data_IF_352729907346
#
_entry.id   IF_352729907346
#
_cell.length_a   1.000
_cell.length_b   1.000
_cell.length_c   1.000
_cell.angle_alpha   90.00
_cell.angle_beta   90.00
_cell.angle_gamma   90.00
#
_symmetry.space_group_name_H-M   'P 1'
#
loop_
_entity.id
_entity.type
_entity.pdbx_description
1 polymer ?
#
# COMPACT_ATOMS: atom_id res chain seq x y z
N UNK A 1 -5.45 34.41 -0.64
CA UNK A 1 -5.40 32.93 -0.80
C UNK A 1 -6.42 32.75 -1.92
N UNK A 2 -6.53 32.60 -2.90
CA UNK A 2 -7.34 31.82 -3.38
C UNK A 2 -7.49 30.16 -3.35
N UNK A 3 -8.75 30.23 -2.97
CA UNK A 3 -9.03 28.36 -2.17
C UNK A 3 -8.60 27.84 -3.70
N UNK A 4 -7.86 26.77 -3.76
CA UNK A 4 -7.99 26.01 -4.78
C UNK A 4 -9.21 24.84 -4.68
N UNK A 5 -9.80 25.38 -5.31
CA UNK A 5 -11.24 23.86 -5.30
C UNK A 5 -10.43 22.86 -6.08
N UNK A 6 -10.26 21.92 -5.12
CA UNK A 6 -10.15 20.37 -6.02
C UNK A 6 -11.34 19.97 -6.82
N UNK A 7 -11.39 19.12 -7.84
CA UNK A 7 -12.13 18.59 -8.62
C UNK A 7 -13.48 18.04 -8.09
N UNK A 8 -13.56 17.64 -7.27
CA UNK A 8 -14.26 16.73 -6.34
C UNK A 8 -14.20 17.10 -4.80
N UNK A 9 -14.12 18.86 -4.59
CA UNK A 9 -14.58 19.61 -3.39
C UNK A 9 -13.90 19.11 -2.05
N UNK A 10 -12.94 18.76 -2.01
CA UNK A 10 -12.10 18.27 -1.27
C UNK A 10 -11.45 19.67 -0.69
N UNK A 11 -10.64 19.64 0.21
CA UNK A 11 -9.61 20.24 1.35
C UNK A 11 -8.28 19.11 0.46
N UNK A 12 -6.86 20.90 0.49
CA UNK A 12 -5.75 19.92 0.11
C UNK A 12 -5.46 18.95 0.99
N UNK A 13 -5.68 19.27 2.61
CA UNK A 13 -5.18 18.65 3.08
C UNK A 13 -6.54 16.71 3.02
N UNK A 14 -7.08 16.76 2.61
CA UNK A 14 -8.17 15.83 2.91
C UNK A 14 -8.19 14.59 2.26
N UNK A 15 -8.33 13.14 2.42
CA UNK A 15 -8.33 12.12 1.79
C UNK A 15 -9.41 12.10 1.04
N UNK A 16 -9.58 11.02 0.24
CA UNK A 16 -10.46 10.65 -0.75
C UNK A 16 -11.79 9.94 0.58
N UNK A 17 -12.98 9.74 0.38
CA UNK A 17 -13.58 8.06 1.13
C UNK A 17 -12.81 6.79 0.98
N UNK A 18 -12.52 6.64 2.37
CA UNK A 18 -11.50 5.21 2.29
C UNK A 18 -12.69 4.36 3.16
N UNK A 19 -12.39 3.24 2.43
CA UNK A 19 -12.99 1.83 2.61
C UNK A 19 -12.29 0.85 2.61
N UNK A 20 -12.51 0.01 3.72
CA UNK A 20 -11.56 -1.63 3.92
C UNK A 20 -12.39 -2.59 4.07
N UNK A 21 -13.07 -3.44 3.42
CA UNK A 21 -13.54 -4.48 3.48
C UNK A 21 -12.83 -5.99 3.21
N UNK A 22 -12.56 -6.34 4.91
CA UNK A 22 -11.98 -7.58 5.29
C UNK A 22 -12.50 -9.07 5.06
N UNK A 23 -12.20 -10.30 4.61
CA UNK A 23 -12.38 -11.65 4.44
C UNK A 23 -13.37 -11.24 3.16
N UNK A 24 -12.65 -10.35 2.21
CA UNK A 24 -13.39 -10.50 0.35
C UNK A 24 -12.95 -11.77 -0.11
N UNK A 25 -12.21 -12.73 0.41
CA UNK A 25 -12.40 -14.01 -0.51
C UNK A 25 -11.51 -14.73 0.20
N UNK A 26 -12.87 -15.77 -0.03
CA UNK A 26 -13.34 -16.83 1.17
C UNK A 26 -12.05 -18.15 0.93
N UNK A 27 -10.90 -17.84 0.00
CA UNK A 27 -10.08 -18.95 -0.71
C UNK A 27 -8.80 -18.14 -0.18
N UNK A 28 -8.63 -17.29 0.56
CA UNK A 28 -7.37 -16.64 0.82
C UNK A 28 -7.31 -16.50 2.72
N UNK A 29 -6.15 -16.76 3.09
CA UNK A 29 -5.97 -16.67 4.38
C UNK A 29 -6.12 -15.59 5.15
N UNK A 30 -6.15 -14.06 4.04
CA UNK A 30 -6.55 -12.78 4.60
C UNK A 30 -6.47 -12.23 3.36
N UNK A 31 -7.68 -11.13 3.49
CA UNK A 31 -7.97 -10.66 2.34
C UNK A 31 -8.67 -9.01 2.87
N UNK A 32 -8.48 -8.29 1.90
CA UNK A 32 -9.01 -7.02 2.29
C UNK A 32 -9.33 -6.22 0.41
N UNK A 33 -10.60 -5.99 0.29
CA UNK A 33 -10.61 -4.78 -0.85
C UNK A 33 -11.09 -3.21 -0.22
N UNK A 34 -9.78 -2.52 -0.54
CA UNK A 34 -9.40 -1.08 -0.64
C UNK A 34 -9.88 -0.61 -1.48
N UNK A 35 -10.56 0.99 -0.73
CA UNK A 35 -10.93 1.86 -1.60
C UNK A 35 -10.39 2.86 -1.64
N UNK A 36 -9.57 4.06 -2.30
CA UNK A 36 -9.36 5.39 -2.05
C UNK A 36 -9.97 6.13 -3.28
N UNK A 37 -11.31 6.34 -3.32
CA UNK A 37 -12.39 7.48 -3.80
C UNK A 37 -12.60 6.12 -4.95
N UNK A 38 -12.41 6.55 -6.09
CA UNK A 38 -12.60 5.84 -7.41
C UNK A 38 -11.36 4.22 -7.38
N UNK A 39 -10.52 4.48 -7.13
CA UNK A 39 -9.37 3.46 -6.81
C UNK A 39 -9.44 2.59 -6.02
N UNK A 40 -9.46 1.00 -6.51
CA UNK A 40 -10.02 -0.28 -6.16
C UNK A 40 -8.96 -1.40 -6.53
N UNK A 41 -8.04 -1.46 -4.98
CA UNK A 41 -7.53 -2.71 -4.98
C UNK A 41 -7.64 -3.82 -4.87
N UNK A 42 -7.76 -5.51 -4.66
CA UNK A 42 -7.94 -5.90 -3.80
C UNK A 42 -6.77 -6.69 -3.80
N UNK A 43 -6.12 -6.98 -2.26
CA UNK A 43 -5.60 -7.80 -1.91
C UNK A 43 -5.44 -8.88 -0.94
N UNK A 44 -5.04 -9.89 -1.24
CA UNK A 44 -4.91 -11.64 -0.85
C UNK A 44 -3.59 -12.18 0.08
N UNK A 45 -3.53 -12.38 0.62
CA UNK A 45 -2.10 -13.31 1.44
C UNK A 45 -2.40 -14.37 1.58
N UNK A 46 -1.91 -15.10 0.79
CA UNK A 46 -1.56 -16.81 0.86
C UNK A 46 -0.39 -17.00 1.86
N UNK A 47 -0.91 -17.77 2.86
CA UNK A 47 0.31 -18.34 3.94
C UNK A 47 0.67 -19.67 3.65
N UNK A 48 1.70 -19.91 3.55
CA UNK A 48 2.39 -21.21 2.93
C UNK A 48 3.45 -21.69 4.15
N UNK A 49 2.77 -22.71 5.15
CA UNK A 49 4.09 -23.24 5.95
C UNK A 49 5.70 -23.94 5.19
N UNK A 50 6.57 -23.39 5.92
CA UNK A 50 8.20 -23.28 4.98
C UNK A 50 8.26 -21.89 4.42
N UNK A 51 9.98 -22.17 3.76
CA UNK A 51 10.11 -20.82 3.43
C UNK A 51 11.11 -21.05 1.99
N UNK A 52 11.51 -20.25 1.33
CA UNK A 52 12.30 -20.47 0.07
C UNK A 52 13.51 -21.16 0.29
N UNK A 53 14.15 -21.73 -0.56
CA UNK A 53 15.57 -22.84 -0.29
C UNK A 53 16.79 -21.63 -0.07
N UNK A 54 17.23 -20.68 -0.02
CA UNK A 54 17.74 -19.69 1.03
C UNK A 54 17.69 -19.41 1.94
N UNK A 55 16.43 -19.69 2.73
CA UNK A 55 15.84 -19.26 3.97
C UNK A 55 16.09 -20.53 4.89
N UNK A 56 15.92 -21.45 4.52
CA UNK A 56 15.73 -23.14 4.73
C UNK A 56 16.89 -23.00 5.80
N UNK A 57 16.24 -23.64 6.96
CA UNK A 57 17.01 -23.26 8.46
C UNK A 57 17.69 -22.94 9.20
N UNK A 58 16.97 -20.98 8.77
CA UNK A 58 17.62 -19.99 9.41
C UNK A 58 16.92 -18.98 10.69
N UNK A 59 15.50 -20.04 10.40
CA UNK A 59 14.61 -19.45 11.71
C UNK A 59 13.59 -18.40 11.21
N UNK A 60 13.84 -18.04 10.24
CA UNK A 60 13.07 -16.76 9.81
C UNK A 60 12.32 -17.22 9.00
N UNK A 61 10.95 -16.30 8.43
CA UNK A 61 9.49 -16.52 7.64
C UNK A 61 10.29 -15.14 6.87
N UNK A 62 9.34 -15.38 5.41
CA UNK A 62 9.36 -14.43 4.06
C UNK A 62 7.81 -13.61 3.97
N UNK A 63 7.70 -12.16 3.73
CA UNK A 63 6.63 -11.90 3.66
C UNK A 63 7.01 -11.18 2.23
N UNK A 64 6.44 -11.09 0.88
CA UNK A 64 6.72 -10.97 -0.29
C UNK A 64 5.45 -10.29 -0.95
N UNK A 65 5.27 -9.68 -1.97
CA UNK A 65 4.31 -9.26 -2.60
C UNK A 65 4.73 -9.25 -3.99
N UNK A 66 3.04 -9.50 -5.34
CA UNK A 66 2.87 -9.56 -6.06
C UNK A 66 2.07 -8.20 -6.77
N UNK A 67 2.08 -7.49 -7.87
CA UNK A 67 1.02 -6.45 -7.84
C UNK A 67 0.59 -6.79 -9.57
N UNK A 68 -0.30 -6.44 -10.06
CA UNK A 68 -1.06 -6.43 -11.28
C UNK A 68 -2.17 -5.78 -11.50
N UNK A 69 -2.41 -4.97 -12.70
CA UNK A 69 -3.44 -4.11 -12.94
C UNK A 69 -4.11 -4.99 -13.85
N UNK A 70 -5.65 -5.12 -13.77
CA UNK A 70 -6.55 -5.39 -14.57
C UNK A 70 -6.83 -4.81 -16.29
N UNK A 71 -6.69 -5.42 -17.16
CA UNK A 71 -6.98 -4.42 -18.27
C UNK A 71 -7.83 -3.54 -18.45
N UNK A 72 -9.11 -3.65 -18.03
CA UNK A 72 -9.60 -2.11 -17.71
C UNK A 72 -9.77 -1.82 -16.04
N UNK A 73 -8.99 -2.22 -15.55
CA UNK A 73 -8.37 -1.19 -14.58
C UNK A 73 -8.71 0.13 -14.61
N UNK A 74 -8.16 0.96 -15.97
CA UNK A 74 -8.31 2.34 -16.69
C UNK A 74 -9.05 2.75 -17.44
N UNK A 75 -9.42 3.88 -17.86
CA UNK A 75 -10.07 4.28 -18.89
C UNK A 75 -9.78 3.62 -20.35
N UNK A 76 -8.72 3.01 -20.93
CA UNK A 76 -8.45 2.47 -21.94
C UNK A 76 -8.00 1.11 -21.63
N UNK A 77 -8.44 0.32 -22.32
CA UNK A 77 -7.75 -1.40 -22.14
C UNK A 77 -6.51 -1.50 -22.64
N UNK A 78 -5.38 -1.88 -21.16
CA UNK A 78 -4.20 -2.35 -21.15
C UNK A 78 -4.03 -3.81 -21.12
N UNK A 79 -3.18 -4.28 -22.35
CA UNK A 79 -2.88 -5.41 -22.73
C UNK A 79 -2.02 -6.11 -20.97
N UNK A 80 -2.25 -7.78 -21.17
CA UNK A 80 -2.03 -8.55 -19.85
C UNK A 80 -0.59 -8.20 -20.10
N UNK A 81 0.45 -8.22 -18.77
CA UNK A 81 1.89 -8.80 -19.20
C UNK A 81 1.71 -9.79 -18.77
N UNK A 82 1.42 -10.83 -18.25
CA UNK A 82 1.13 -12.66 -18.41
C UNK A 82 1.26 -12.69 -20.07
N UNK A 83 0.39 -12.59 -20.94
CA UNK A 83 0.19 -12.55 -22.08
C UNK A 83 1.50 -12.31 -23.02
N UNK A 84 2.15 -10.75 -22.56
CA UNK A 84 3.20 -10.73 -23.41
C UNK A 84 4.90 -11.49 -22.77
N UNK A 85 4.22 -12.33 -21.91
CA UNK A 85 5.57 -13.42 -21.57
C UNK A 85 6.57 -12.51 -20.15
N UNK A 86 6.38 -11.38 -19.87
CA UNK A 86 7.27 -10.80 -19.17
C UNK A 86 6.88 -9.24 -18.36
N UNK A 87 7.05 -9.22 -17.50
CA UNK A 87 7.09 -8.67 -16.28
C UNK A 87 7.24 -6.76 -16.59
N UNK A 88 6.50 -5.87 -16.71
CA UNK A 88 6.52 -4.22 -16.67
C UNK A 88 7.86 -4.15 -16.13
N UNK A 89 8.66 -3.27 -16.28
CA UNK A 89 9.49 -2.33 -15.17
C UNK A 89 8.47 -1.87 -13.50
N UNK A 90 7.94 -1.00 -13.78
CA UNK A 90 6.82 -0.80 -13.15
C UNK A 90 6.18 -1.63 -12.18
N UNK A 91 5.93 -2.54 -12.74
CA UNK A 91 4.94 -3.73 -12.00
C UNK A 91 5.96 -4.32 -10.90
N UNK A 92 7.18 -4.60 -11.40
CA UNK A 92 8.36 -5.36 -10.69
C UNK A 92 8.75 -3.91 -9.09
N UNK A 93 8.29 -3.02 -9.81
CA UNK A 93 8.96 -1.81 -9.03
C UNK A 93 8.10 -2.14 -7.67
N UNK A 94 6.87 -1.64 -8.19
CA UNK A 94 5.68 -1.63 -7.49
C UNK A 94 5.60 -2.74 -6.29
N UNK A 95 6.13 -4.41 -7.06
CA UNK A 95 5.93 -5.57 -5.98
C UNK A 95 7.08 -5.21 -4.71
N UNK A 96 7.79 -5.03 -5.47
CA UNK A 96 8.93 -4.73 -4.31
C UNK A 96 8.72 -3.80 -3.67
N UNK A 97 8.01 -2.67 -3.64
CA UNK A 97 8.13 -1.84 -2.64
C UNK A 97 6.91 -1.99 -1.67
N UNK A 98 6.21 -2.62 -2.09
CA UNK A 98 4.46 -2.95 -1.24
C UNK A 98 5.67 -4.53 -0.17
N UNK A 99 6.40 -5.72 -0.93
CA UNK A 99 6.65 -6.57 0.01
C UNK A 99 8.09 -5.78 1.12
N UNK A 100 8.88 -4.39 0.40
CA UNK A 100 9.47 -3.94 1.69
C UNK A 100 8.95 -3.07 2.39
N UNK A 101 7.91 -2.37 1.97
CA UNK A 101 6.72 -1.98 3.13
C UNK A 101 6.27 -2.85 4.17
N UNK A 102 5.97 -3.86 3.69
CA UNK A 102 5.11 -5.04 4.70
C UNK A 102 6.57 -5.52 5.77
N UNK A 103 7.70 -5.72 5.09
CA UNK A 103 8.76 -6.59 6.08
C UNK A 103 9.23 -5.41 6.98
N UNK A 104 9.19 -4.21 6.79
CA UNK A 104 9.45 -3.12 7.50
C UNK A 104 8.44 -2.98 9.16
N UNK A 105 7.58 -3.53 8.86
CA UNK A 105 6.74 -4.03 10.42
C UNK A 105 6.47 -4.86 10.69
N UNK A 106 7.47 -6.45 10.11
CA UNK A 106 7.02 -7.80 10.72
C UNK A 106 8.32 -8.62 11.17
N UNK A 107 8.23 -8.58 12.70
CA UNK A 107 9.81 -9.59 12.96
C UNK A 107 9.53 -11.08 12.18
N UNK A 108 10.29 -10.87 10.98
CA UNK A 108 10.38 -12.13 10.26
C UNK A 108 11.01 -13.72 10.95
N UNK A 109 11.44 -13.29 12.50
CA UNK A 109 12.16 -14.66 13.31
C UNK A 109 11.02 -14.78 14.08
N UNK A 110 9.88 -14.45 14.70
CA UNK A 110 8.81 -14.16 15.17
C UNK A 110 7.50 -15.17 14.57
N UNK A 111 7.47 -15.00 12.94
CA UNK A 111 6.83 -15.06 12.20
C UNK A 111 7.74 -16.82 12.03
N UNK A 112 8.28 -17.55 12.15
CA UNK A 112 9.18 -18.39 12.00
C UNK A 112 9.24 -18.45 10.49
N UNK A 113 9.89 -20.12 10.34
CA UNK A 113 9.46 -20.24 8.62
C UNK A 113 8.73 -20.62 8.29
N UNK A 114 7.17 -19.61 7.94
CA UNK A 114 6.40 -19.55 7.00
C UNK A 114 6.57 -18.37 5.75
N UNK A 115 5.91 -18.82 5.06
CA UNK A 115 6.08 -17.90 3.82
C UNK A 115 4.47 -17.03 3.72
N UNK A 116 4.50 -15.49 3.63
CA UNK A 116 2.98 -14.89 3.26
C UNK A 116 3.96 -14.13 1.63
N UNK A 117 3.00 -14.38 0.63
CA UNK A 117 3.22 -14.28 -0.19
C UNK A 117 1.61 -12.92 -0.89
N UNK A 118 1.63 -11.97 -0.60
CA UNK A 118 0.54 -11.24 -1.25
C UNK A 118 0.30 -10.49 -2.69
N UNK A 119 -0.78 -10.69 -3.16
CA UNK A 119 -0.97 -10.81 -4.49
C UNK A 119 -1.94 -9.19 -4.77
N UNK A 120 -1.57 -7.98 -4.92
CA UNK A 120 -2.08 -6.87 -4.99
C UNK A 120 -3.03 -6.70 -6.23
N UNK A 121 -4.36 -7.11 -6.44
CA UNK A 121 -4.40 -6.49 -7.83
C UNK A 121 -5.72 -5.32 -8.07
N UNK A 122 -5.11 -4.74 -8.91
CA UNK A 122 -5.99 -3.34 -9.02
C UNK A 122 -6.93 -3.41 -9.88
N UNK A 123 -8.67 -3.33 -9.42
CA UNK A 123 -9.57 -3.77 -10.19
C UNK A 123 -9.97 -2.08 -10.63
N UNK A 124 -9.65 -1.03 -10.71
CA UNK A 124 -10.15 0.18 -11.08
C UNK A 124 -8.68 1.16 -10.29
N UNK A 125 -8.69 1.93 -11.22
CA UNK A 125 -7.29 3.12 -10.98
C UNK A 125 -8.07 4.62 -11.30
N UNK A 126 -7.64 5.13 -10.28
CA UNK A 126 -8.16 6.93 -10.33
C UNK A 126 -7.01 7.26 -9.47
N UNK A 127 -6.01 7.15 -9.47
CA UNK A 127 -4.47 7.81 -8.87
C UNK A 127 -4.17 6.97 -7.70
N UNK A 128 -3.07 6.98 -7.07
CA UNK A 128 -2.55 6.32 -5.70
C UNK A 128 -3.01 4.44 -5.70
N UNK A 129 -2.42 4.05 -6.81
CA UNK A 129 -2.87 2.53 -6.75
C UNK A 129 -1.96 2.07 -5.81
N UNK A 130 -0.72 1.89 -5.75
CA UNK A 130 0.89 1.47 -4.97
C UNK A 130 0.42 1.96 -3.74
N UNK A 131 -0.10 2.94 -3.31
CA UNK A 131 -0.20 3.38 -2.04
C UNK A 131 -1.87 2.43 -1.53
N UNK A 132 -2.77 2.86 -1.84
CA UNK A 132 -3.89 1.88 -1.76
C UNK A 132 -3.39 0.35 -1.64
N UNK A 133 -2.32 0.11 -2.77
CA UNK A 133 -2.08 -1.50 -2.36
C UNK A 133 -1.38 -1.95 -0.94
N UNK A 134 -0.15 -1.00 -0.56
CA UNK A 134 0.50 -0.92 1.10
C UNK A 134 -0.52 -1.30 1.64
N UNK A 135 -1.71 -0.28 2.05
CA UNK A 135 -2.28 -0.05 2.66
C UNK A 135 -3.52 -1.06 2.92
N UNK A 136 -3.99 -1.34 2.12
CA UNK A 136 -4.69 -2.56 2.17
C UNK A 136 -3.99 -4.00 2.01
N UNK A 137 -2.88 -4.14 1.70
CA UNK A 137 -1.84 -5.44 1.97
C UNK A 137 -1.12 -5.41 3.51
N UNK A 138 -1.33 -4.65 4.40
CA UNK A 138 -1.37 -4.30 5.74
C UNK A 138 -1.78 -5.00 6.08
N UNK A 139 -3.67 -5.33 5.96
CA UNK A 139 -5.16 -5.95 6.71
C UNK A 139 -4.54 -7.07 6.08
N UNK A 140 -4.60 -7.38 5.01
CA UNK A 140 -4.43 -8.82 4.91
C UNK A 140 -3.68 -9.62 5.22
N UNK A 141 -2.02 -9.01 5.35
CA UNK A 141 -1.72 -9.76 6.17
C UNK A 141 -1.36 -9.87 7.46
N UNK A 142 -2.19 -9.10 8.15
CA UNK A 142 -2.42 -9.34 9.97
C UNK A 142 -3.68 -10.46 9.78
N UNK A 143 -4.67 -10.36 9.02
CA UNK A 143 -5.13 -11.34 9.20
C UNK A 143 -4.79 -12.91 8.65
N UNK A 144 -3.72 -12.97 7.26
CA UNK A 144 -2.77 -14.42 7.45
C UNK A 144 -2.25 -14.55 8.44
N UNK A 145 -1.28 -13.50 9.54
CA UNK A 145 -1.17 -14.20 10.31
C UNK A 145 -1.74 -14.39 11.62
N UNK A 146 -2.97 -14.37 11.64
CA UNK A 146 -3.78 -14.61 12.75
C UNK A 146 -4.42 -15.36 12.69
N UNK A 147 -4.27 -16.43 11.25
CA UNK A 147 -5.13 -17.72 10.47
C UNK A 147 -3.54 -18.40 10.93
N UNK A 148 -3.10 -18.41 10.63
CA UNK A 148 -1.58 -18.84 11.23
C UNK A 148 -1.21 -18.98 12.31
N UNK A 149 -1.52 -18.37 13.44
CA UNK A 149 -1.62 -18.48 14.87
C UNK A 149 -2.47 -19.32 15.00
N UNK A 150 -4.01 -19.23 14.91
CA UNK A 150 -5.34 -20.21 14.76
C UNK A 150 -4.58 -21.75 14.47
N UNK A 151 -4.02 -21.75 13.29
CA UNK A 151 -3.36 -22.87 12.83
C UNK A 151 -2.31 -23.48 13.08
N UNK A 152 -1.81 -23.01 14.39
CA UNK A 152 -0.38 -23.13 14.88
C UNK A 152 0.56 -23.21 14.10
N UNK A 153 0.38 -22.56 12.97
CA UNK A 153 2.13 -22.56 12.30
C UNK A 153 2.73 -20.97 12.65
N UNK A 154 2.10 -20.54 13.33
CA UNK A 154 3.16 -19.28 14.17
C UNK A 154 2.76 -19.67 15.97
N UNK A 155 3.58 -19.73 16.58
CA UNK A 155 3.70 -19.83 17.77
C UNK A 155 3.10 -18.79 18.76
N UNK A 156 2.29 -19.34 19.73
CA UNK A 156 0.91 -18.55 20.82
C UNK A 156 1.62 -17.03 21.28
N UNK A 157 2.23 -17.04 21.18
CA UNK A 157 2.93 -15.55 22.23
C UNK A 157 3.54 -15.05 21.18
N UNK A 158 4.01 -15.36 19.89
CA UNK A 158 4.70 -14.75 18.57
C UNK A 158 4.03 -13.49 18.26
N UNK A 159 4.80 -12.63 18.07
CA UNK A 159 4.06 -10.96 18.14
C UNK A 159 4.62 -10.85 16.65
N UNK A 160 4.25 -11.28 15.48
CA UNK A 160 4.90 -11.38 13.92
C UNK A 160 5.11 -9.74 13.52
N UNK A 161 3.42 -8.97 14.17
CA UNK A 161 3.94 -7.66 13.33
C UNK A 161 4.15 -6.55 14.87
N UNK A 162 5.12 -6.08 14.67
CA UNK A 162 5.73 -5.01 15.72
C UNK A 162 5.05 -3.73 14.95
N UNK A 163 4.27 -3.39 14.07
CA UNK A 163 3.37 -1.80 13.63
C UNK A 163 2.65 -2.10 12.84
N UNK A 164 2.07 -1.19 11.96
CA UNK A 164 1.05 -0.93 10.66
C UNK A 164 2.29 -0.23 9.78
N UNK A 165 1.58 -0.44 8.52
CA UNK A 165 2.35 0.44 7.78
C UNK A 165 1.11 1.03 6.52
N UNK A 166 1.00 2.15 6.55
CA UNK A 166 0.22 2.85 5.53
C UNK A 166 1.29 3.64 4.52
N UNK A 167 0.38 3.56 3.12
CA UNK A 167 1.09 4.56 2.49
C UNK A 167 -0.25 5.64 1.46
N UNK A 168 0.38 7.15 1.29
CA UNK A 168 -0.71 8.21 0.44
C UNK A 168 0.33 8.67 -0.38
N UNK A 169 -0.18 9.19 -1.43
CA UNK A 169 0.36 10.11 -2.42
C UNK A 169 -0.13 11.43 -2.68
N UNK A 170 0.94 12.27 -2.11
CA UNK A 170 1.01 13.73 -2.03
C UNK A 170 1.70 14.61 -3.35
N UNK A 171 1.38 15.85 -3.62
CA UNK A 171 2.14 16.58 -4.68
C UNK A 171 1.85 17.53 -4.60
N UNK A 172 2.34 18.38 -5.41
CA UNK A 172 2.42 19.75 -5.52
C UNK A 172 1.49 20.26 -6.81
N UNK A 173 0.46 20.93 -6.95
CA UNK A 173 -0.51 20.87 -8.02
C UNK A 173 -0.79 22.39 -7.83
N UNK A 174 -0.66 23.68 -9.27
CA UNK A 174 -0.54 25.13 -9.23
C UNK A 174 0.14 25.41 -8.35
N UNK A 175 1.02 25.00 -7.38
CA UNK A 175 1.82 25.78 -6.65
C UNK A 175 1.01 25.67 -5.13
N UNK A 176 0.31 24.65 -4.67
CA UNK A 176 -0.19 24.02 -3.97
C UNK A 176 -0.25 22.70 -3.19
N UNK A 177 0.47 22.14 -2.02
CA UNK A 177 1.17 21.08 -1.81
C UNK A 177 -0.68 20.12 -1.47
N UNK A 178 -0.69 18.97 -1.90
CA UNK A 178 -2.32 18.60 -1.96
C UNK A 178 -1.82 16.79 -1.28
N UNK A 179 -2.55 16.32 -0.36
CA UNK A 179 -3.01 15.01 -0.08
C UNK A 179 -3.66 14.16 -1.28
N UNK A 180 -3.41 13.10 -0.99
CA UNK A 180 -3.72 12.21 -2.02
C UNK A 180 -4.76 12.37 -3.18
N UNK A 181 -3.71 12.54 -4.28
CA UNK A 181 -3.88 12.76 -5.71
C UNK A 181 -4.86 11.79 -6.15
N UNK A 182 -5.78 12.40 -6.55
CA UNK A 182 -7.11 11.59 -7.68
C UNK A 182 -6.02 11.27 -9.31
N UNK A 183 -6.36 10.57 -9.91
CA UNK A 183 -5.58 11.07 -11.36
C UNK A 183 -5.78 11.85 -12.32
N UNK A 184 -6.70 12.53 -12.10
CA UNK A 184 -7.00 14.39 -12.97
C UNK A 184 -5.85 15.32 -11.92
N UNK A 185 -5.58 15.18 -10.90
CA UNK A 185 -4.45 15.71 -10.16
C UNK A 185 -2.86 15.12 -10.71
N UNK A 186 -3.10 13.84 -10.80
CA UNK A 186 -1.49 13.13 -10.40
C UNK A 186 -1.03 13.38 -11.63
N UNK A 187 -1.56 13.54 -12.84
CA UNK A 187 -1.24 14.00 -14.29
C UNK A 187 -0.89 15.59 -14.29
N UNK A 188 -0.96 16.10 -13.56
CA UNK A 188 -1.16 17.59 -13.36
C UNK A 188 0.07 18.01 -12.83
N UNK A 189 0.17 16.99 -11.46
CA UNK A 189 0.73 17.79 -10.57
C UNK A 189 2.52 18.07 -11.25
N UNK A 190 3.20 18.85 -10.45
CA UNK A 190 4.62 19.69 -10.73
C UNK A 190 5.39 18.62 -10.30
N UNK A 191 4.78 18.25 -8.79
CA UNK A 191 5.71 16.83 -8.30
C UNK A 191 4.79 16.25 -7.82
N UNK A 192 5.11 15.08 -7.66
CA UNK A 192 4.15 14.05 -7.32
C UNK A 192 5.07 12.61 -6.31
N UNK A 193 4.77 12.18 -5.19
CA UNK A 193 5.32 12.02 -4.27
C UNK A 193 4.53 10.87 -3.21
N UNK A 194 5.03 9.28 -2.97
CA UNK A 194 4.29 8.11 -2.63
C UNK A 194 5.39 8.24 -1.17
N UNK A 195 4.47 8.62 -0.14
CA UNK A 195 5.07 8.26 1.42
C UNK A 195 5.17 7.26 1.94
N UNK A 196 5.38 6.15 2.02
CA UNK A 196 5.29 5.05 3.15
C UNK A 196 5.71 5.17 4.31
N UNK A 197 4.79 5.08 5.60
CA UNK A 197 5.14 5.35 7.16
C UNK A 197 4.33 4.37 7.53
N UNK A 198 4.56 4.14 8.80
CA UNK A 198 4.86 2.88 9.74
C UNK A 198 3.52 3.85 10.78
N UNK A 199 2.95 2.61 11.87
CA UNK A 199 1.94 3.59 12.38
C UNK A 199 2.82 4.50 13.94
N UNK A 200 3.87 3.74 14.14
CA UNK A 200 4.83 4.71 15.17
C UNK A 200 5.00 6.26 13.84
N UNK A 201 5.04 6.64 13.02
CA UNK A 201 5.38 7.82 12.42
C UNK A 201 6.59 7.62 11.75
N UNK A 202 7.32 6.53 11.65
CA UNK A 202 8.54 6.00 10.83
C UNK A 202 8.40 6.08 9.80
N UNK A 203 9.50 6.80 8.74
CA UNK A 203 9.46 6.50 7.08
C UNK A 203 10.07 5.18 6.69
N UNK A 204 9.39 4.55 6.18
CA UNK A 204 9.94 3.46 5.23
C UNK A 204 10.38 3.70 4.04
N UNK A 205 9.68 4.21 3.13
CA UNK A 205 10.02 5.14 1.82
C UNK A 205 9.25 6.56 1.51
N UNK A 206 10.12 7.12 0.76
CA UNK A 206 9.84 8.38 0.31
C UNK A 206 9.85 8.54 -1.11
N UNK A 207 9.11 8.47 -1.89
CA UNK A 207 9.43 8.61 -3.44
C UNK A 207 8.92 9.69 -4.10
N UNK A 208 10.03 10.43 -4.32
CA UNK A 208 8.78 12.13 -5.36
C UNK A 208 9.87 11.84 -6.49
N UNK A 209 9.92 12.90 -7.30
CA UNK A 209 9.75 13.14 -8.49
C UNK A 209 9.07 14.88 -8.75
N UNK A 210 10.04 15.27 -9.55
CA UNK A 210 9.56 16.82 -9.97
C UNK A 210 9.41 16.01 -11.36
N UNK A 211 8.03 16.88 -11.80
CA UNK A 211 7.91 16.31 -13.37
C UNK A 211 7.31 17.91 -14.07
N UNK A 212 7.94 19.08 -13.28
CA UNK A 212 8.58 20.21 -14.25
C UNK A 212 9.88 20.81 -13.50
N UNK A 213 9.47 21.90 -12.44
CA UNK A 213 10.40 22.71 -12.03
C UNK A 213 10.73 21.57 -10.56
N UNK A 214 12.03 21.95 -10.41
CA UNK A 214 12.83 21.47 -9.27
C UNK A 214 11.64 22.09 -7.53
N UNK A 215 11.66 21.15 -6.79
CA UNK A 215 10.80 21.78 -5.36
C UNK A 215 12.22 22.17 -4.62
N UNK A 216 11.85 22.74 -3.61
CA UNK A 216 12.66 22.90 -2.76
C UNK A 216 12.41 22.54 -1.38
N UNK A 217 13.50 22.77 -0.13
CA UNK A 217 12.99 22.20 0.86
C UNK A 217 11.59 22.50 1.80
N UNK A 218 11.62 23.41 1.46
CA UNK A 218 9.93 23.93 2.61
C UNK A 218 8.87 23.30 1.81
N UNK A 219 8.97 23.07 0.07
CA UNK A 219 7.60 22.21 -0.45
C UNK A 219 7.63 20.85 0.09
N UNK A 220 9.20 20.17 0.28
CA UNK A 220 9.47 19.10 0.53
C UNK A 220 9.08 18.36 2.04
N UNK A 221 9.33 19.71 2.83
CA UNK A 221 8.88 19.15 4.56
C UNK A 221 7.05 19.85 4.42
N UNK A 222 6.89 20.54 3.58
CA UNK A 222 4.93 20.60 3.53
C UNK A 222 4.50 19.03 3.05
N UNK A 223 4.99 18.42 1.93
CA UNK A 223 4.72 17.20 1.40
C UNK A 223 4.76 15.97 2.39
N UNK A 224 5.67 16.19 3.14
CA UNK A 224 5.70 15.07 4.44
C UNK A 224 5.31 15.40 5.57
N UNK A 225 4.80 16.32 5.55
CA UNK A 225 3.64 16.82 6.64
C UNK A 225 2.55 16.29 6.45
N UNK A 226 1.96 16.41 5.19
CA UNK A 226 0.82 15.92 4.45
C UNK A 226 0.93 14.25 4.58
N UNK A 227 2.17 13.80 4.17
CA UNK A 227 2.22 12.26 4.24
C UNK A 227 1.75 11.59 5.04
N UNK A 228 2.52 12.34 6.64
CA UNK A 228 2.61 11.30 7.70
C UNK A 228 1.26 11.82 8.55
N UNK A 229 0.43 12.85 8.27
CA UNK A 229 -0.81 13.20 8.68
C UNK A 229 -1.77 12.31 7.90
N UNK A 230 -1.81 12.14 6.51
CA UNK A 230 -2.69 11.16 5.53
C UNK A 230 -2.25 9.80 5.56
N UNK A 231 -1.04 9.28 6.55
CA UNK A 231 -0.97 7.94 7.00
C UNK A 231 -1.29 8.06 8.58
N UNK A 232 -1.57 8.44 9.09
CA UNK A 232 -2.40 8.49 10.43
C UNK A 232 -3.77 8.51 10.49
N UNK A 233 -4.10 8.85 9.44
CA UNK A 233 -5.68 8.98 9.06
C UNK A 233 -5.61 7.44 8.77
N UNK A 234 -4.91 6.54 7.79
CA UNK A 234 -5.24 5.72 7.18
C UNK A 234 -5.33 4.33 8.58
N UNK A 235 -3.94 4.56 9.04
CA UNK A 235 -3.52 3.35 10.26
C UNK A 235 -4.94 3.95 11.53
N UNK A 236 -5.83 4.91 11.23
CA UNK A 236 -7.19 4.45 12.34
C UNK A 236 -8.25 3.49 10.94
N UNK A 237 -7.92 3.95 9.73
CA UNK A 237 -8.91 3.07 9.09
C UNK A 237 -8.61 1.72 8.86
N UNK A 238 -7.48 1.32 9.21
CA UNK A 238 -6.83 -0.15 9.50
C UNK A 238 -6.97 -0.98 10.72
N UNK A 239 -6.96 -0.12 11.69
CA UNK A 239 -7.67 -0.63 13.00
C UNK A 239 -9.25 -0.69 13.08
N UNK A 240 -9.82 0.71 12.68
CA UNK A 240 -11.33 -0.03 12.62
C UNK A 240 -11.99 -1.40 11.63
N UNK A 241 -11.47 -0.84 10.70
CA UNK A 241 -11.46 -2.73 9.91
C UNK A 241 -11.04 -3.90 10.60
N UNK A 242 -9.49 -3.97 11.20
CA UNK A 242 -8.73 -4.73 11.79
C UNK A 242 -10.24 -5.53 13.29
N UNK A 243 -10.80 -4.14 13.46
CA UNK A 243 -11.53 -4.36 15.14
C UNK A 243 -12.71 -5.06 14.75
N UNK A 244 -13.30 -4.86 13.42
CA UNK A 244 -14.52 -5.32 13.05
C UNK A 244 -14.42 -6.71 12.13
#
# INVERSE_FOLDING_TARGET
>A
MSDIVRSDGRATNQLREITIERGWSANAEGSALISFGGTKVLCTASFTNGVPRWLTGKGKGWVTAEYAMLPRATNSRNDRESVKGRIGGRTHEISRLIGRALRAVVDTKALGENTIVIDCDVLQADGGTRTAAITGAYVALADAIEWGREKKFIGKNAKPLLDSVSAVSVGIIDGEPMLDLAYVEDVRAETDMNIVVTGRGLFVEVQGTAEGAPFDKRELDALLELGIAGCEDLKTRQLEALAG
#
